data_IF_682219510188
#
_entry.id   IF_682219510188
#
_cell.length_a   1.000
_cell.length_b   1.000
_cell.length_c   1.000
_cell.angle_alpha   90.00
_cell.angle_beta   90.00
_cell.angle_gamma   90.00
#
_symmetry.space_group_name_H-M   'P 1'
#
loop_
_entity.id
_entity.type
_entity.pdbx_description
1 polymer ?
#
# COMPACT_ATOMS: atom_id res chain seq x y z
N UNK A 1 -1.19 -13.12 -11.11
CA UNK A 1 -1.00 -11.93 -10.41
C UNK A 1 0.52 -11.16 -10.14
N UNK A 2 1.67 -11.75 -10.44
CA UNK A 2 2.49 -11.24 -10.63
C UNK A 2 2.92 -10.40 -11.55
N UNK A 3 2.42 -11.24 -12.83
CA UNK A 3 2.59 -10.46 -14.39
C UNK A 3 2.02 -9.13 -14.13
N UNK A 4 0.83 -8.78 -13.63
CA UNK A 4 -0.08 -8.09 -13.91
C UNK A 4 0.76 -6.50 -12.71
N UNK A 5 1.28 -6.98 -11.89
CA UNK A 5 2.68 -6.63 -11.02
C UNK A 5 3.64 -5.81 -11.74
N UNK A 6 3.87 -7.47 -12.15
CA UNK A 6 5.15 -6.59 -13.23
C UNK A 6 5.04 -5.58 -14.36
N UNK A 7 3.96 -5.40 -14.87
CA UNK A 7 3.75 -4.41 -16.27
C UNK A 7 3.29 -2.84 -15.49
N UNK A 8 2.77 -3.27 -13.87
CA UNK A 8 2.57 -1.69 -13.19
C UNK A 8 3.76 -1.29 -12.83
N UNK A 9 5.10 -2.40 -12.28
CA UNK A 9 6.31 -1.68 -12.07
C UNK A 9 7.49 -1.34 -13.16
N UNK A 10 7.04 -2.32 -14.72
CA UNK A 10 8.21 -1.58 -15.61
C UNK A 10 9.13 -2.75 -15.30
N UNK A 11 10.80 -2.01 -15.85
CA UNK A 11 11.57 -1.97 -15.70
C UNK A 11 12.65 -1.56 -15.10
N UNK A 12 12.00 -0.53 -15.30
CA UNK A 12 12.71 1.34 -13.86
C UNK A 12 12.83 1.18 -12.38
N UNK A 13 13.45 1.77 -12.22
CA UNK A 13 14.08 1.30 -10.20
C UNK A 13 12.64 2.40 -9.88
N UNK A 14 12.31 1.32 -8.80
CA UNK A 14 11.05 1.37 -7.87
C UNK A 14 11.66 1.73 -6.72
N UNK A 15 11.55 2.96 -6.13
CA UNK A 15 10.73 3.89 -4.86
C UNK A 15 10.53 3.25 -4.06
N UNK A 16 10.81 2.94 -2.77
CA UNK A 16 9.94 2.59 -1.56
C UNK A 16 9.87 4.16 -0.38
N UNK A 17 9.46 4.63 -1.02
CA UNK A 17 9.01 5.84 -0.29
C UNK A 17 8.37 5.34 1.00
N UNK A 18 9.04 5.86 2.29
CA UNK A 18 8.36 4.85 3.70
C UNK A 18 8.38 3.85 3.55
N UNK A 19 9.62 3.47 5.12
CA UNK A 19 10.29 2.32 5.11
C UNK A 19 9.43 2.06 6.19
N UNK A 20 8.55 1.43 6.73
CA UNK A 20 7.85 1.13 8.04
C UNK A 20 7.34 -0.13 7.85
N UNK A 21 5.99 -0.89 8.27
CA UNK A 21 5.38 -2.12 7.70
C UNK A 21 5.55 -2.72 6.33
N UNK A 22 4.86 -1.64 5.77
CA UNK A 22 4.34 -1.59 4.35
C UNK A 22 5.85 -1.72 4.00
N UNK A 23 6.87 -0.82 3.70
CA UNK A 23 7.83 -0.81 3.26
C UNK A 23 8.59 -1.92 3.55
N UNK A 24 8.67 -2.37 4.25
CA UNK A 24 9.83 -3.87 4.68
C UNK A 24 9.06 -4.98 3.54
N UNK A 25 7.40 -4.99 3.93
CA UNK A 25 7.01 -6.03 3.55
C UNK A 25 6.93 -5.89 1.76
N UNK A 26 6.81 -4.67 1.16
CA UNK A 26 7.37 -4.62 -0.29
C UNK A 26 8.79 -4.70 -0.52
N UNK A 27 9.44 -4.22 -0.11
CA UNK A 27 11.07 -4.81 -0.42
C UNK A 27 10.95 -6.21 -0.48
N UNK A 28 11.02 -7.09 0.42
CA UNK A 28 10.86 -8.71 0.89
C UNK A 28 9.96 -9.06 -0.70
N UNK A 29 8.90 -8.99 -1.03
CA UNK A 29 8.03 -8.69 -2.21
C UNK A 29 9.10 -8.42 -3.40
N UNK A 30 9.36 -7.67 -3.43
CA UNK A 30 10.04 -6.97 -4.72
C UNK A 30 11.19 -8.01 -4.91
N UNK A 31 11.94 -8.09 -3.60
CA UNK A 31 13.50 -8.94 -3.93
C UNK A 31 13.38 -10.11 -4.38
N UNK A 32 11.95 -10.75 -3.85
CA UNK A 32 11.59 -12.20 -4.15
C UNK A 32 11.19 -12.49 -5.23
N UNK A 33 10.70 -11.90 -5.89
CA UNK A 33 9.30 -12.22 -7.02
C UNK A 33 10.08 -11.44 -8.36
N UNK A 34 10.68 -10.27 -8.15
CA UNK A 34 11.34 -9.23 -8.68
C UNK A 34 12.81 -8.45 -9.06
N UNK A 35 13.56 -9.97 -8.26
CA UNK A 35 15.13 -9.18 -8.18
C UNK A 35 16.04 -8.19 -9.04
N UNK A 36 15.29 -8.63 -10.21
CA UNK A 36 16.21 -7.57 -11.21
C UNK A 36 15.41 -6.22 -11.38
N UNK A 37 14.55 -6.04 -10.79
CA UNK A 37 14.21 -4.52 -10.76
C UNK A 37 15.03 -3.58 -9.80
N UNK A 38 15.51 -2.68 -9.87
CA UNK A 38 16.56 -1.82 -8.99
C UNK A 38 15.73 -1.36 -7.54
N UNK A 39 16.23 -1.45 -6.71
CA UNK A 39 15.17 -0.70 -5.31
C UNK A 39 15.95 0.60 -4.87
N UNK A 40 15.29 1.53 -4.68
CA UNK A 40 15.76 2.78 -3.83
C UNK A 40 15.03 2.71 -2.63
N UNK A 41 15.02 3.29 -1.60
CA UNK A 41 14.52 3.36 -0.56
C UNK A 41 14.41 4.73 0.43
N UNK A 42 13.36 5.67 0.88
CA UNK A 42 13.21 6.77 1.02
C UNK A 42 13.01 6.70 2.39
N UNK A 43 13.24 7.16 3.36
CA UNK A 43 12.39 7.30 4.38
C UNK A 43 13.07 8.73 5.48
N UNK A 44 12.11 9.52 6.10
CA UNK A 44 12.85 10.29 6.93
C UNK A 44 13.62 10.13 8.12
N UNK A 45 13.41 8.81 8.95
CA UNK A 45 13.53 7.99 9.85
C UNK A 45 13.89 6.67 9.55
N UNK A 46 15.04 5.75 9.04
CA UNK A 46 14.86 4.52 9.09
C UNK A 46 14.96 3.73 10.33
N UNK A 47 14.56 2.60 10.06
CA UNK A 47 14.51 1.78 11.81
C UNK A 47 16.08 1.17 12.04
N UNK A 48 16.70 1.75 13.08
CA UNK A 48 17.84 1.51 14.01
C UNK A 48 18.60 -0.31 13.23
N UNK A 49 17.84 -1.25 13.35
CA UNK A 49 17.77 -2.76 12.85
C UNK A 49 18.09 -3.07 11.17
N UNK A 50 18.42 -1.98 10.49
CA UNK A 50 17.82 -2.46 8.99
C UNK A 50 19.28 -2.12 8.70
N UNK A 51 19.44 -3.32 6.98
CA UNK A 51 20.70 -3.31 7.17
C UNK A 51 20.34 -2.77 5.44
N UNK A 52 20.71 -2.22 4.75
CA UNK A 52 20.25 -1.36 3.98
C UNK A 52 21.89 -1.84 2.97
N UNK A 53 22.51 -2.92 2.69
CA UNK A 53 23.96 -3.11 2.16
C UNK A 53 22.83 -3.17 0.54
N UNK A 54 23.90 -2.58 -0.37
CA UNK A 54 23.60 -2.88 -1.26
C UNK A 54 22.59 -2.03 -1.91
N UNK A 55 22.00 -1.56 -1.47
CA UNK A 55 20.21 -0.58 -1.46
C UNK A 55 21.02 0.52 -1.51
N UNK A 56 20.42 1.64 -2.86
CA UNK A 56 20.53 2.90 -2.05
C UNK A 56 19.25 4.14 -1.70
N UNK A 57 19.72 4.37 -0.63
CA UNK A 57 19.01 4.98 0.52
C UNK A 57 19.33 6.59 0.76
N UNK A 58 17.62 7.01 0.81
CA UNK A 58 17.80 8.22 1.02
C UNK A 58 16.85 8.54 2.53
N UNK A 59 17.81 9.79 3.90
CA UNK A 59 16.84 9.59 4.85
C UNK A 59 17.12 10.91 5.43
N UNK A 60 16.47 11.19 6.70
CA UNK A 60 16.47 12.87 7.15
C UNK A 60 15.79 13.70 6.32
N UNK A 61 15.87 15.10 6.50
CA UNK A 61 14.45 15.92 6.02
C UNK A 61 14.38 16.05 4.26
N UNK A 62 15.36 15.88 3.82
CA UNK A 62 15.36 15.60 1.97
C UNK A 62 15.44 14.33 1.87
N UNK A 63 14.31 13.33 1.92
CA UNK A 63 14.70 12.21 1.84
C UNK A 63 13.29 12.48 0.68
N UNK A 64 12.66 13.23 0.56
CA UNK A 64 11.82 13.66 -0.88
C UNK A 64 12.80 13.46 -2.04
N UNK A 65 13.97 14.03 -2.23
CA UNK A 65 14.69 14.71 -3.45
C UNK A 65 14.86 13.06 -3.74
N UNK A 66 14.69 11.83 -3.55
CA UNK A 66 15.20 11.10 -3.91
C UNK A 66 13.65 10.73 -5.10
N UNK A 67 12.84 10.74 -4.91
CA UNK A 67 11.66 10.74 -6.11
C UNK A 67 11.68 10.81 -7.42
N UNK A 68 13.19 12.04 -7.80
CA UNK A 68 13.84 11.89 -8.68
C UNK A 68 14.20 11.17 -9.64
N UNK A 69 14.82 9.96 -8.67
CA UNK A 69 15.74 8.89 -9.32
C UNK A 69 15.03 7.81 -9.28
N UNK A 70 13.66 7.82 -9.56
CA UNK A 70 12.64 6.90 -9.67
C UNK A 70 12.04 6.52 -10.75
N UNK A 71 11.55 5.24 -11.91
CA UNK A 71 10.70 5.21 -12.69
C UNK A 71 9.21 5.48 -12.05
N UNK A 72 9.06 4.79 -10.68
CA UNK A 72 7.65 4.33 -10.11
C UNK A 72 8.15 4.58 -8.62
N UNK A 73 7.18 5.28 -7.69
CA UNK A 73 7.23 5.52 -6.76
C UNK A 73 6.37 4.73 -5.91
N UNK A 74 6.99 3.80 -4.93
CA UNK A 74 5.71 3.19 -4.09
C UNK A 74 5.78 3.76 -2.92
N UNK A 75 4.59 4.41 -2.62
CA UNK A 75 4.03 5.51 -1.41
C UNK A 75 3.71 4.49 -0.28
N UNK A 76 4.24 4.54 0.53
CA UNK A 76 3.54 4.04 2.10
C UNK A 76 2.33 5.11 2.44
N UNK A 77 1.31 4.61 3.26
CA UNK A 77 0.22 5.87 3.54
C UNK A 77 0.56 6.65 4.45
N UNK A 78 1.32 6.57 5.46
CA UNK A 78 1.76 7.56 6.46
C UNK A 78 2.67 8.64 6.00
N UNK A 79 3.00 8.62 4.22
CA UNK A 79 3.99 9.99 3.71
C UNK A 79 3.25 10.88 3.03
N UNK A 80 2.60 11.74 3.30
CA UNK A 80 2.51 12.69 2.89
C UNK A 80 3.21 13.63 1.73
N UNK A 81 1.88 13.57 0.18
CA UNK A 81 2.95 14.22 -0.49
C UNK A 81 2.12 15.80 -1.29
N UNK A 82 2.48 16.66 -1.06
CA UNK A 82 1.90 18.02 -1.44
C UNK A 82 1.45 17.79 -2.84
N UNK A 83 0.30 18.57 -3.14
CA UNK A 83 -0.57 18.75 -4.46
C UNK A 83 0.89 18.50 -5.72
N UNK A 84 1.45 19.78 -5.53
CA UNK A 84 2.53 20.60 -5.85
C UNK A 84 3.79 18.87 -6.36
N UNK A 85 4.04 18.17 -5.64
CA UNK A 85 5.38 17.41 -5.84
C UNK A 85 4.68 16.61 -6.04
N UNK A 86 2.98 15.92 -6.35
CA UNK A 86 2.00 14.73 -6.94
C UNK A 86 2.23 15.19 -8.22
N UNK A 87 2.30 16.80 -8.74
CA UNK A 87 1.45 16.90 -10.24
C UNK A 87 3.05 16.96 -10.83
N UNK A 88 4.13 17.35 -10.11
CA UNK A 88 5.12 17.29 -10.81
C UNK A 88 6.54 16.11 -10.44
N UNK A 89 5.39 15.15 -10.38
CA UNK A 89 6.52 13.99 -9.40
C UNK A 89 7.66 13.15 -10.45
N UNK A 90 6.74 13.44 -12.25
CA UNK A 90 7.86 12.85 -12.57
C UNK A 90 8.17 11.05 -13.27
N UNK A 91 7.42 10.57 -12.20
CA UNK A 91 7.34 9.25 -12.25
C UNK A 91 5.90 8.79 -11.67
N UNK A 92 5.73 7.21 -12.14
CA UNK A 92 4.27 6.60 -11.44
C UNK A 92 4.04 6.38 -10.20
N UNK A 93 3.37 6.84 -9.78
CA UNK A 93 2.94 6.76 -8.41
C UNK A 93 1.43 5.56 -8.13
N UNK A 94 2.02 4.84 -7.15
CA UNK A 94 1.37 2.95 -6.76
C UNK A 94 1.89 3.32 -5.07
N UNK A 95 0.97 2.19 -4.88
CA UNK A 95 1.27 2.02 -3.66
C UNK A 95 0.67 0.26 -3.53
N UNK A 96 0.98 -0.13 -2.23
CA UNK A 96 1.06 -1.72 -1.75
C UNK A 96 -0.60 -1.98 -2.26
N UNK A 97 -1.57 -1.09 -1.67
CA UNK A 97 -3.08 -1.48 -1.72
C UNK A 97 -3.47 -1.08 -3.28
N UNK A 98 -2.93 -0.43 -4.24
CA UNK A 98 -3.09 -0.43 -5.48
C UNK A 98 -2.39 -1.16 -6.38
N UNK A 99 -1.54 -1.43 -6.07
CA UNK A 99 -0.76 -2.76 -6.52
C UNK A 99 -1.47 -4.63 -6.74
N UNK A 100 -2.05 -4.38 -4.99
CA UNK A 100 -3.02 -5.34 -4.93
C UNK A 100 -4.11 -5.70 -5.54
N UNK A 101 -4.63 -4.32 -5.24
CA UNK A 101 -6.52 -4.19 -6.16
C UNK A 101 -6.20 -4.70 -7.74
N UNK A 102 -5.19 -4.11 -8.51
CA UNK A 102 -5.05 -4.27 -9.86
C UNK A 102 -4.46 -5.50 -10.04
N UNK A 103 -3.70 -6.25 -9.25
CA UNK A 103 -3.38 -7.61 -9.66
C UNK A 103 -4.22 -8.86 -9.48
N UNK A 104 -5.30 -8.28 -8.33
CA UNK A 104 -6.25 -9.54 -7.67
C UNK A 104 -7.27 -9.50 -8.14
N UNK A 105 -7.94 -10.55 -8.71
CA UNK A 105 -9.23 -10.70 -8.83
C UNK A 105 -10.05 -11.42 -7.86
N UNK A 106 -9.70 -12.04 -6.83
CA UNK A 106 -10.55 -12.35 -6.17
C UNK A 106 -11.63 -11.47 -5.34
N UNK A 107 -12.36 -11.83 -4.81
CA UNK A 107 -13.97 -11.08 -4.01
C UNK A 107 -12.95 -10.63 -3.13
N UNK A 108 -13.20 -8.63 -3.10
CA UNK A 108 -12.36 -7.94 -2.11
C UNK A 108 -13.52 -6.92 -2.02
N UNK A 109 -13.89 -7.25 -0.25
CA UNK A 109 -14.43 -6.04 0.55
C UNK A 109 -13.91 -5.44 1.11
N UNK A 110 -13.77 -3.74 0.05
CA UNK A 110 -12.92 -2.98 0.85
C UNK A 110 -13.90 -1.95 2.01
N UNK A 111 -13.08 -1.92 3.38
CA UNK A 111 -13.91 -1.23 4.17
C UNK A 111 -13.47 -0.13 4.74
N UNK A 112 -13.85 1.38 4.66
CA UNK A 112 -13.39 2.71 5.31
C UNK A 112 -14.73 3.27 5.97
N UNK A 113 -13.81 4.56 6.56
CA UNK A 113 -14.70 5.41 7.44
C UNK A 113 -14.17 6.10 8.23
N UNK A 114 -14.53 7.40 8.99
CA UNK A 114 -13.47 7.71 9.85
C UNK A 114 -13.11 6.58 10.93
N UNK A 115 -14.75 6.02 11.32
CA UNK A 115 -14.49 5.27 12.88
C UNK A 115 -15.15 4.23 12.70
N UNK A 116 -14.57 2.74 13.40
CA UNK A 116 -15.92 1.91 13.02
C UNK A 116 -14.97 0.52 12.33
N UNK A 117 -13.83 0.92 11.52
CA UNK A 117 -13.04 0.00 9.99
C UNK A 117 -12.53 -0.93 10.83
N UNK A 118 -11.77 -0.89 12.20
CA UNK A 118 -11.19 -2.18 12.49
C UNK A 118 -11.84 -3.19 12.53
N UNK A 119 -13.22 -2.81 13.34
CA UNK A 119 -14.23 -3.53 14.13
C UNK A 119 -14.96 -4.38 12.98
N UNK A 120 -15.64 -3.63 12.00
CA UNK A 120 -16.24 -3.76 10.84
C UNK A 120 -15.12 -4.76 9.99
N UNK A 121 -13.95 -4.90 9.62
CA UNK A 121 -13.26 -5.46 8.91
C UNK A 121 -13.11 -6.92 9.72
N UNK A 122 -12.36 -6.59 10.98
CA UNK A 122 -12.42 -7.98 11.65
C UNK A 122 -13.55 -9.08 11.98
N UNK A 123 -14.74 -8.15 11.88
CA UNK A 123 -15.99 -8.90 12.63
C UNK A 123 -16.18 -9.37 10.96
N UNK A 124 -16.54 -8.76 9.88
CA UNK A 124 -16.53 -9.33 8.66
C UNK A 124 -15.27 -10.66 8.29
N UNK A 125 -14.37 -10.70 8.77
CA UNK A 125 -13.55 -11.58 8.41
C UNK A 125 -13.88 -12.72 9.02
N UNK A 126 -14.30 -12.47 10.38
CA UNK A 126 -14.27 -13.66 11.25
C UNK A 126 -15.88 -14.58 11.11
N UNK A 127 -16.57 -13.60 10.48
CA UNK A 127 -18.24 -14.36 10.11
C UNK A 127 -17.94 -15.10 8.75
N UNK A 128 -17.08 -14.66 7.75
CA UNK A 128 -16.67 -15.32 6.56
C UNK A 128 -16.20 -16.46 7.29
N UNK A 129 -14.79 -16.38 8.25
CA UNK A 129 -14.20 -17.89 8.76
C UNK A 129 -14.93 -18.54 9.12
N UNK A 130 -16.08 -17.92 9.68
CA UNK A 130 -16.95 -19.00 10.71
C UNK A 130 -18.19 -19.49 9.69
N UNK A 131 -18.26 -18.79 8.87
CA UNK A 131 -18.80 -19.77 7.20
C UNK A 131 -18.33 -21.04 6.54
N UNK A 132 -16.92 -21.00 7.09
CA UNK A 132 -15.82 -22.01 6.08
C UNK A 132 -15.48 -21.07 4.87
N UNK A 133 -15.25 -19.67 4.86
CA UNK A 133 -14.75 -19.61 3.21
C UNK A 133 -13.61 -19.30 3.89
N UNK A 134 -12.65 -19.53 2.82
CA UNK A 134 -11.15 -19.01 3.25
C UNK A 134 -11.01 -17.53 3.02
N UNK A 135 -10.55 -16.73 4.02
CA UNK A 135 -10.68 -15.44 4.07
C UNK A 135 -8.85 -14.73 4.67
N UNK A 136 -8.96 -13.84 4.17
CA UNK A 136 -7.47 -13.02 4.29
C UNK A 136 -8.43 -11.69 4.65
N UNK A 137 -7.83 -11.14 5.86
CA UNK A 137 -7.48 -9.93 6.71
C UNK A 137 -6.64 -8.83 6.45
N UNK A 138 -6.74 -7.99 5.34
CA UNK A 138 -5.45 -7.44 5.21
C UNK A 138 -5.52 -5.27 4.78
N UNK A 139 -4.57 -4.67 5.11
CA UNK A 139 -4.60 -3.23 4.66
C UNK A 139 -3.88 -2.73 6.55
N UNK A 140 -4.58 -1.76 6.32
CA UNK A 140 -4.25 -1.27 7.54
C UNK A 140 -4.19 -1.66 8.86
N UNK A 141 -5.08 -2.34 8.85
CA UNK A 141 -4.85 -3.87 9.99
C UNK A 141 -4.67 -5.36 9.37
N UNK A 142 -4.20 -5.93 10.13
CA UNK A 142 -3.85 -7.92 9.90
C UNK A 142 -2.34 -7.44 8.87
N UNK A 143 -2.79 -8.34 7.74
CA UNK A 143 -1.31 -8.50 6.95
C UNK A 143 -1.09 -7.27 5.83
N UNK A 144 0.25 -7.25 5.58
CA UNK A 144 0.14 -6.32 4.48
C UNK A 144 -0.07 -6.88 3.51
N UNK A 145 -0.61 -6.16 2.25
CA UNK A 145 -1.18 -6.43 1.21
C UNK A 145 -0.49 -7.50 0.34
N UNK A 146 0.84 -7.19 -0.19
CA UNK A 146 1.76 -8.34 -0.60
C UNK A 146 2.08 -9.40 -0.34
N UNK A 147 2.12 -9.67 0.79
CA UNK A 147 2.23 -10.98 2.15
C UNK A 147 1.29 -11.59 2.20
N UNK A 148 0.56 -11.43 1.49
CA UNK A 148 -0.87 -12.29 1.34
C UNK A 148 -0.94 -12.56 0.00
N UNK A 149 -0.19 -11.95 -1.12
CA UNK A 149 -0.67 -12.18 -2.67
C UNK A 149 0.01 -13.82 -3.01
N UNK A 150 1.08 -14.24 -2.47
CA UNK A 150 1.34 -15.23 -3.53
C UNK A 150 0.32 -16.52 -3.05
N UNK A 151 0.17 -16.50 -1.57
CA UNK A 151 -0.54 -17.74 -0.65
C UNK A 151 -2.18 -17.45 -1.13
N UNK A 152 -2.67 -16.91 -1.94
CA UNK A 152 -3.92 -16.31 -2.09
C UNK A 152 -4.74 -17.30 -3.26
N UNK A 153 -5.66 -18.38 -2.45
CA UNK A 153 -6.32 -19.34 -3.38
C UNK A 153 -7.39 -18.61 -4.02
N UNK A 154 -8.03 -19.52 -4.96
CA UNK A 154 -8.61 -19.10 -5.66
C UNK A 154 -9.92 -19.09 -5.17
N UNK A 155 -10.74 -19.56 -4.39
CA UNK A 155 -11.93 -19.69 -3.58
C UNK A 155 -11.33 -17.82 -1.99
N UNK A 156 -10.29 -17.78 -2.50
CA UNK A 156 -10.36 -16.74 -0.69
C UNK A 156 -11.19 -15.46 -1.27
N UNK A 157 -11.40 -14.77 0.09
CA UNK A 157 -12.38 -13.65 -0.20
C UNK A 157 -11.44 -12.37 1.00
N UNK A 158 -11.27 -11.84 0.14
CA UNK A 158 -10.11 -9.93 0.83
C UNK A 158 -11.14 -9.70 1.54
N UNK A 159 -10.89 -9.15 3.03
CA UNK A 159 -11.10 -8.23 3.97
C UNK A 159 -10.71 -7.32 3.76
N UNK A 160 -10.23 -6.02 3.09
CA UNK A 160 -9.53 -5.21 3.29
C UNK A 160 -10.02 -3.66 3.93
N UNK A 161 -9.68 -3.52 5.35
CA UNK A 161 -9.32 -2.30 5.83
C UNK A 161 -8.60 -1.42 5.53
N UNK A 162 -9.00 -0.54 4.47
CA UNK A 162 -8.18 0.88 4.05
C UNK A 162 -8.69 1.84 4.28
N UNK A 163 -7.42 2.91 5.03
CA UNK A 163 -7.23 4.14 5.33
C UNK A 163 -7.65 5.59 3.97
N UNK A 164 -8.28 6.44 4.45
CA UNK A 164 -8.28 7.73 3.73
C UNK A 164 -7.23 7.70 2.64
N UNK A 165 -5.90 7.68 3.77
CA UNK A 165 -4.43 7.58 3.35
C UNK A 165 -3.74 6.54 2.12
N UNK A 166 -4.16 5.69 2.33
CA UNK A 166 -4.44 4.45 0.87
C UNK A 166 -4.71 4.77 -0.60
N UNK A 167 -6.50 5.39 0.19
CA UNK A 167 -7.16 5.55 -1.10
C UNK A 167 -6.86 6.88 -1.89
N UNK A 168 -6.05 7.42 -1.43
CA UNK A 168 -5.73 8.45 -2.40
C UNK A 168 -4.51 7.95 -3.19
N UNK A 169 -3.88 6.62 -3.34
CA UNK A 169 -3.20 6.26 -3.98
C UNK A 169 -3.90 4.98 -4.75
N UNK A 170 -5.01 4.79 -4.74
CA UNK A 170 -6.24 3.58 -5.31
C UNK A 170 -6.38 3.61 -6.77
N UNK A 171 -6.30 3.06 -8.05
CA UNK A 171 -7.20 3.00 -8.71
C UNK A 171 -8.24 2.10 -9.60
N UNK A 172 -7.95 1.30 -8.38
CA UNK A 172 -9.00 0.21 -8.67
C UNK A 172 -10.01 0.07 -7.50
N UNK A 173 -11.16 -0.02 -7.60
CA UNK A 173 -11.98 -0.61 -6.62
C UNK A 173 -12.07 -1.91 -5.77
N UNK A 174 -12.37 -2.04 -4.53
CA UNK A 174 -12.75 -3.29 -4.49
C UNK A 174 -14.54 -4.02 -5.08
N UNK A 175 -14.07 -5.31 -5.06
CA UNK A 175 -15.40 -5.47 -5.81
C UNK A 175 -16.73 -5.58 -4.45
N UNK A 176 -16.56 -5.01 -3.67
CA UNK A 176 -17.90 -4.80 -2.45
C UNK A 176 -16.86 -3.15 -1.52
N UNK A 177 -17.15 -2.32 -1.85
CA UNK A 177 -16.89 -0.87 -1.12
C UNK A 177 -18.06 -0.88 0.16
N UNK A 178 -18.02 -0.50 1.27
CA UNK A 178 -18.76 0.15 2.46
C UNK A 178 -17.71 1.45 3.21
N UNK A 179 -18.67 2.17 3.20
CA UNK A 179 -18.12 3.05 3.74
C UNK A 179 -18.95 3.56 4.93
N UNK A 180 -18.63 3.60 6.36
CA UNK A 180 -19.25 3.67 7.31
C UNK A 180 -19.82 4.70 7.58
N UNK A 181 -18.80 5.56 7.70
CA UNK A 181 -19.45 7.03 8.15
C UNK A 181 -18.24 8.31 8.06
N UNK A 182 -18.35 9.29 7.77
CA UNK A 182 -18.08 10.40 7.53
C UNK A 182 -17.80 11.53 8.83
N UNK A 183 -16.52 11.50 9.44
CA UNK A 183 -15.93 13.09 10.90
C UNK A 183 -15.16 13.30 10.44
N UNK A 184 -14.76 14.88 10.26
CA UNK A 184 -13.27 15.92 9.80
C UNK A 184 -12.51 15.18 10.84
N UNK A 185 -11.29 14.40 10.46
CA UNK A 185 -10.31 13.92 10.68
C UNK A 185 -8.93 13.95 9.85
N UNK A 186 -8.10 14.17 10.19
CA UNK A 186 -6.35 13.81 10.04
C UNK A 186 -6.20 15.57 8.65
N UNK A 187 -6.54 16.46 9.48
CA UNK A 187 -6.52 17.88 8.97
C UNK A 187 -5.17 18.03 8.91
N UNK A 188 -4.27 17.61 9.83
CA UNK A 188 -2.67 17.04 9.77
C UNK A 188 -2.18 17.21 8.29
N UNK A 189 -2.58 16.13 8.03
CA UNK A 189 -2.19 15.30 6.72
C UNK A 189 -3.16 15.80 5.43
N UNK A 190 -4.45 16.60 5.24
CA UNK A 190 -5.50 17.19 4.28
C UNK A 190 -5.43 18.43 4.31
N UNK A 191 -5.69 19.47 3.15
CA UNK A 191 -5.39 20.69 3.38
C UNK A 191 -7.16 20.87 3.58
N UNK A 192 -8.08 20.30 3.51
CA UNK A 192 -9.48 20.59 3.97
C UNK A 192 -10.23 19.12 4.33
N UNK A 193 -11.46 19.27 5.11
CA UNK A 193 -12.62 18.26 5.06
C UNK A 193 -12.48 17.91 3.48
N UNK A 194 -12.89 19.15 2.39
CA UNK A 194 -13.36 18.62 1.23
C UNK A 194 -12.37 17.44 0.21
N UNK A 195 -11.18 17.18 0.47
CA UNK A 195 -10.13 16.81 0.02
C UNK A 195 -10.31 15.34 0.58
#
# INVERSE_FOLDING_TARGET
MLERIRSRLGTGSVLLLGYGREGRSSRAFLQSHFPDIPLLIADRRLPADETLAGVTAWTGDNYLDSISHAAVVMKSPGISLSRSIRDDLGARLTSQSDLFLDATRRPTIGITGSAGNSTTSSLTHHLLRTGQMESRLIGNIGIPPLDVLPDLEETSVVVFELSSHQLQSIHRSPSLAVFLNFFPEHLDYYESVDE
#
